data_IF_792396614911
#
_entry.id   IF_792396614911
#
_cell.length_a   1.000
_cell.length_b   1.000
_cell.length_c   1.000
_cell.angle_alpha   90.00
_cell.angle_beta   90.00
_cell.angle_gamma   90.00
#
_symmetry.space_group_name_H-M   'P 1'
#
loop_
_entity.id
_entity.type
_entity.pdbx_description
1 polymer ?
#
# COMPACT_ATOMS: atom_id res chain seq x y z
N UNK A 1 -7.09 24.68 8.11
CA UNK A 1 -5.99 25.09 7.61
C UNK A 1 -5.63 23.60 6.60
N UNK A 2 -5.84 22.75 7.10
CA UNK A 2 -5.70 21.44 6.34
C UNK A 2 -7.39 21.07 5.58
N UNK A 3 -8.30 21.72 5.10
CA UNK A 3 -9.78 21.62 5.05
C UNK A 3 -10.02 20.39 3.90
N UNK A 4 -9.04 20.58 2.96
CA UNK A 4 -9.19 19.86 1.60
C UNK A 4 -8.72 18.42 1.50
N UNK A 5 -7.72 18.37 2.60
CA UNK A 5 -6.96 17.23 2.53
C UNK A 5 -7.48 16.37 3.87
N UNK A 6 -8.16 16.86 4.80
CA UNK A 6 -8.97 16.37 5.50
C UNK A 6 -10.05 15.87 4.99
N UNK A 7 -10.58 16.66 3.84
CA UNK A 7 -12.23 16.21 3.70
C UNK A 7 -11.71 15.26 2.77
N UNK A 8 -10.88 15.00 1.40
CA UNK A 8 -10.40 14.40 0.94
C UNK A 8 -10.16 12.23 1.46
N UNK A 9 -9.42 12.57 2.69
CA UNK A 9 -9.07 11.51 3.45
C UNK A 9 -10.10 11.09 4.09
N UNK A 10 -11.03 11.52 4.57
CA UNK A 10 -12.18 11.20 5.50
C UNK A 10 -13.36 10.95 4.18
N UNK A 11 -13.50 11.42 3.47
CA UNK A 11 -14.43 10.86 2.30
C UNK A 11 -13.91 9.88 1.28
N UNK A 12 -12.86 9.36 1.54
CA UNK A 12 -12.45 7.98 1.02
C UNK A 12 -12.54 7.10 2.04
N UNK A 13 -12.40 7.48 2.72
CA UNK A 13 -12.56 6.66 4.16
C UNK A 13 -14.60 6.01 4.53
N UNK A 14 -15.03 7.04 4.49
CA UNK A 14 -16.37 7.00 4.04
C UNK A 14 -16.65 6.03 3.32
N UNK A 15 -16.37 6.58 2.07
CA UNK A 15 -17.48 6.37 0.40
C UNK A 15 -16.87 4.54 0.68
N UNK A 16 -15.56 4.40 0.73
CA UNK A 16 -15.49 3.17 1.10
C UNK A 16 -16.01 2.08 2.00
N UNK A 17 -15.71 2.72 3.22
CA UNK A 17 -16.85 1.89 4.52
C UNK A 17 -18.35 1.61 4.16
N UNK A 18 -18.96 2.66 3.27
CA UNK A 18 -19.99 2.45 2.77
C UNK A 18 -19.98 1.74 1.86
N UNK A 19 -19.37 0.86 0.36
CA UNK A 19 -19.08 0.16 -0.38
C UNK A 19 -19.22 -0.97 0.21
N UNK A 20 -18.40 -0.90 1.40
CA UNK A 20 -17.94 -2.32 2.04
C UNK A 20 -19.28 -2.70 2.63
N UNK A 21 -20.12 -1.70 3.38
CA UNK A 21 -21.70 -2.19 4.03
C UNK A 21 -22.27 -2.34 3.22
N UNK A 22 -22.47 -1.79 1.54
CA UNK A 22 -23.30 -2.70 1.00
C UNK A 22 -22.77 -3.38 -0.20
N UNK A 23 -22.17 -3.87 -0.04
CA UNK A 23 -21.51 -5.24 -0.55
C UNK A 23 -22.16 -6.31 -0.40
N UNK A 24 -21.75 -6.07 2.04
CA UNK A 24 -21.83 -6.83 2.54
C UNK A 24 -23.36 -7.05 2.95
N UNK A 25 -24.04 -6.48 2.83
CA UNK A 25 -25.74 -6.70 2.75
C UNK A 25 -26.73 -7.63 1.45
N UNK A 26 -25.78 -6.64 0.34
CA UNK A 26 -26.50 -7.33 -1.03
C UNK A 26 -25.76 -8.84 -1.43
N UNK A 27 -24.68 -9.29 -0.51
CA UNK A 27 -24.27 -10.79 -0.84
C UNK A 27 -24.21 -11.46 0.44
N UNK A 28 -25.33 -10.69 1.47
CA UNK A 28 -25.55 -11.55 2.78
C UNK A 28 -24.14 -12.29 3.32
N UNK A 29 -23.36 -11.67 3.38
CA UNK A 29 -21.87 -11.95 4.35
C UNK A 29 -21.92 -10.79 5.16
N UNK A 30 -21.16 -10.90 6.25
CA UNK A 30 -20.49 -10.31 7.30
C UNK A 30 -19.13 -9.60 6.75
N UNK A 31 -19.29 -8.14 7.47
CA UNK A 31 -18.00 -7.53 7.42
C UNK A 31 -16.72 -8.17 8.49
N UNK A 32 -15.77 -8.59 7.77
CA UNK A 32 -15.02 -8.96 8.80
C UNK A 32 -13.61 -8.11 8.52
N UNK A 33 -13.53 -7.76 9.98
CA UNK A 33 -11.79 -7.33 9.92
C UNK A 33 -10.80 -8.28 10.19
N UNK A 34 -10.01 -8.21 8.80
CA UNK A 34 -9.20 -8.76 8.87
C UNK A 34 -7.89 -9.20 9.57
N UNK A 35 -7.94 -10.82 10.21
CA UNK A 35 -6.77 -10.56 11.61
C UNK A 35 -5.45 -10.68 10.78
N UNK A 36 -4.86 -9.81 11.82
CA UNK A 36 -3.66 -9.65 11.74
C UNK A 36 -2.74 -10.50 13.16
N UNK A 37 -1.50 -10.09 12.97
CA UNK A 37 -0.80 -10.49 14.15
C UNK A 37 -1.35 -10.16 15.59
N UNK A 38 -1.67 -8.67 15.49
CA UNK A 38 -1.57 -7.71 16.52
C UNK A 38 -3.21 -7.95 17.11
N UNK A 39 -3.99 -8.84 16.49
CA UNK A 39 -5.09 -8.98 17.13
C UNK A 39 -5.93 -8.35 16.89
N UNK A 40 -7.32 -8.28 18.06
CA UNK A 40 -8.67 -7.80 16.95
C UNK A 40 -8.16 -5.98 16.99
N UNK A 41 -9.18 -5.62 16.41
CA UNK A 41 -8.97 -3.97 16.07
C UNK A 41 -9.33 -3.11 17.27
N UNK A 42 -9.78 -3.41 18.01
CA UNK A 42 -9.97 -2.53 19.54
C UNK A 42 -8.37 -2.61 20.19
N UNK A 43 -7.68 -3.79 19.88
CA UNK A 43 -6.64 -3.38 20.68
C UNK A 43 -5.65 -2.64 19.77
N UNK A 44 -5.83 -3.69 18.38
CA UNK A 44 -4.49 -3.15 17.28
C UNK A 44 -4.56 -1.78 16.82
N UNK A 45 -5.40 -1.32 16.61
CA UNK A 45 -5.36 0.79 16.87
C UNK A 45 -4.70 1.45 17.94
N UNK A 46 -5.19 0.97 19.74
CA UNK A 46 -4.30 1.68 19.72
C UNK A 46 -3.00 1.08 20.03
N UNK A 47 -2.49 -0.09 20.10
CA UNK A 47 -1.38 -0.41 19.96
C UNK A 47 -0.83 0.38 18.18
N UNK A 48 -0.92 0.44 17.63
CA UNK A 48 -0.66 0.97 16.53
C UNK A 48 0.11 2.52 16.91
N UNK A 49 -1.21 3.05 17.66
CA UNK A 49 -1.21 4.61 17.89
C UNK A 49 -0.11 4.53 19.21
N UNK A 50 0.06 3.98 20.34
CA UNK A 50 1.18 3.96 21.11
C UNK A 50 2.60 3.14 20.42
N UNK A 51 2.34 2.62 20.24
CA UNK A 51 3.84 1.94 19.21
C UNK A 51 4.40 3.24 17.99
N UNK A 52 3.52 3.72 17.13
CA UNK A 52 3.66 5.42 16.71
C UNK A 52 4.85 6.02 17.43
N UNK A 53 3.99 6.33 18.86
CA UNK A 53 4.51 7.38 19.36
C UNK A 53 5.78 7.14 20.12
N UNK A 54 5.78 5.70 20.61
CA UNK A 54 6.89 4.81 21.22
C UNK A 54 8.04 5.10 20.20
N UNK A 55 8.24 4.79 18.77
CA UNK A 55 8.86 4.51 17.75
C UNK A 55 9.72 5.76 17.58
N UNK A 56 8.98 7.51 17.47
CA UNK A 56 9.52 8.29 17.72
C UNK A 56 10.19 8.63 19.08
N UNK A 57 10.04 8.75 19.96
CA UNK A 57 10.31 9.02 21.33
C UNK A 57 11.05 8.63 21.80
N UNK A 58 11.46 7.00 21.69
CA UNK A 58 11.99 6.53 22.59
C UNK A 58 13.41 6.38 22.11
N UNK A 59 13.91 5.29 20.84
CA UNK A 59 14.91 5.87 20.06
C UNK A 59 15.74 7.28 20.27
N UNK A 60 14.92 8.36 20.10
CA UNK A 60 15.46 9.44 20.04
C UNK A 60 16.00 10.32 21.22
N UNK A 61 14.95 9.82 22.36
CA UNK A 61 15.47 10.04 23.67
C UNK A 61 16.37 9.58 24.26
N UNK A 62 16.65 8.48 24.28
CA UNK A 62 17.51 7.41 24.45
C UNK A 62 18.84 8.03 23.77
N UNK A 63 19.04 8.22 22.57
CA UNK A 63 20.18 8.77 21.74
C UNK A 63 20.92 10.20 22.06
N UNK A 64 19.68 11.09 22.41
CA UNK A 64 20.10 12.46 22.12
C UNK A 64 20.36 12.78 24.02
N UNK A 65 19.85 11.72 24.87
CA UNK A 65 20.73 11.82 26.89
C UNK A 65 21.90 11.35 26.58
N UNK A 66 22.43 10.38 25.60
CA UNK A 66 23.58 9.64 25.83
C UNK A 66 23.74 8.60 26.96
N UNK A 67 21.91 8.11 26.86
CA UNK A 67 21.55 6.81 27.90
C UNK A 67 21.82 7.03 29.34
N UNK A 68 22.10 8.65 29.57
CA UNK A 68 21.83 9.55 31.13
C UNK A 68 20.45 9.31 31.49
N UNK A 69 19.71 8.74 32.63
CA UNK A 69 18.50 8.71 33.06
C UNK A 69 17.76 10.19 33.63
N UNK A 70 18.95 10.87 33.78
CA UNK A 70 18.80 12.26 34.65
C UNK A 70 18.12 13.55 33.18
N UNK A 71 18.76 13.20 32.05
CA UNK A 71 18.10 13.82 30.84
C UNK A 71 17.17 13.08 30.00
N UNK A 72 16.43 12.20 30.24
CA UNK A 72 15.69 11.45 29.70
C UNK A 72 14.49 12.48 29.75
N UNK A 73 13.78 12.83 31.00
CA UNK A 73 12.89 13.38 31.12
C UNK A 73 12.45 14.99 30.46
N UNK A 74 13.52 15.75 30.31
CA UNK A 74 13.64 16.62 29.62
C UNK A 74 13.55 16.60 28.02
N UNK A 75 14.63 15.78 27.54
CA UNK A 75 14.42 15.32 25.90
C UNK A 75 13.18 14.63 25.65
N UNK A 76 12.10 14.11 26.35
CA UNK A 76 11.44 13.17 26.18
C UNK A 76 10.23 14.91 26.18
N UNK A 77 10.94 15.24 27.28
CA UNK A 77 8.95 16.47 27.27
C UNK A 77 9.11 17.65 26.20
N UNK A 78 10.24 17.74 26.14
CA UNK A 78 11.00 18.94 24.82
C UNK A 78 9.88 18.51 23.39
N UNK A 79 10.51 16.99 23.19
CA UNK A 79 9.88 16.40 21.89
C UNK A 79 8.51 16.39 21.57
N UNK A 80 8.13 16.06 22.59
CA UNK A 80 6.54 15.76 22.85
C UNK A 80 5.53 17.40 22.68
N UNK A 81 6.41 18.23 23.47
CA UNK A 81 5.82 19.59 23.29
C UNK A 81 6.02 20.33 21.80
N UNK A 82 6.83 19.80 21.18
CA UNK A 82 7.47 20.23 19.62
C UNK A 82 7.04 20.12 18.75
N UNK A 83 7.09 18.13 18.74
CA UNK A 83 6.82 17.69 17.91
C UNK A 83 5.34 17.55 18.09
N UNK A 84 5.27 16.78 19.00
CA UNK A 84 3.49 16.13 18.69
C UNK A 84 2.37 16.97 19.57
N UNK A 85 2.27 17.89 18.69
CA UNK A 85 1.55 19.25 18.59
C UNK A 85 -0.21 18.59 18.22
N UNK A 86 -1.19 19.09 19.06
CA UNK A 86 -2.60 18.80 18.48
C UNK A 86 -2.99 18.44 16.78
N UNK A 87 -1.87 19.12 15.52
CA UNK A 87 -2.46 19.03 14.21
C UNK A 87 -1.28 18.01 14.10
N UNK A 88 -0.75 17.56 14.79
CA UNK A 88 0.34 16.02 14.91
C UNK A 88 -0.23 15.03 14.84
N UNK A 89 -1.19 15.47 16.34
CA UNK A 89 -1.68 14.29 16.86
C UNK A 89 -3.00 13.66 15.55
N UNK A 90 -4.12 15.13 15.04
CA UNK A 90 -4.86 14.67 14.29
C UNK A 90 -4.38 13.84 12.81
N UNK A 91 -3.28 14.60 12.46
CA UNK A 91 -2.71 13.96 11.47
C UNK A 91 -2.82 12.43 11.48
N UNK A 92 -1.76 12.16 12.80
CA UNK A 92 -1.80 10.52 13.12
C UNK A 92 -2.69 9.59 13.04
N UNK A 93 -4.13 10.27 14.15
CA UNK A 93 -5.37 9.52 14.38
C UNK A 93 -6.25 9.38 13.09
N UNK A 94 -6.50 10.21 12.73
CA UNK A 94 -7.31 10.58 11.14
C UNK A 94 -6.24 9.94 9.99
N UNK A 95 -4.79 9.82 10.15
CA UNK A 95 -4.64 9.22 8.95
C UNK A 95 -4.34 7.54 8.97
N UNK A 96 -4.00 6.74 10.52
CA UNK A 96 -4.16 5.47 10.99
C UNK A 96 -5.63 4.91 11.14
N UNK A 97 -6.84 5.77 11.34
CA UNK A 97 -8.05 5.11 11.19
C UNK A 97 -8.95 5.27 10.11
N UNK A 98 -8.46 6.61 8.64
CA UNK A 98 -8.80 6.79 8.06
C UNK A 98 -8.29 5.48 6.69
N UNK A 99 -7.06 5.60 6.89
CA UNK A 99 -6.37 4.25 6.06
C UNK A 99 -6.84 2.97 6.42
N UNK A 100 -7.23 2.75 7.57
CA UNK A 100 -7.24 1.48 8.46
C UNK A 100 -9.25 1.26 8.10
N UNK A 101 -9.67 1.93 7.90
CA UNK A 101 -10.90 1.79 7.66
C UNK A 101 -10.86 1.40 5.97
N UNK A 102 -10.16 2.71 5.43
CA UNK A 102 -10.37 1.86 3.86
C UNK A 102 -9.69 0.86 3.47
N UNK A 103 -8.45 -0.05 4.33
CA UNK A 103 -7.86 -0.96 4.26
C UNK A 103 -8.61 -2.60 4.37
N UNK A 104 -9.37 -1.97 5.82
CA UNK A 104 -10.73 -3.39 6.21
C UNK A 104 -11.77 -3.35 4.81
N UNK A 105 -12.40 -2.11 4.38
CA UNK A 105 -13.05 -2.39 3.56
C UNK A 105 -12.61 -2.70 2.21
N UNK A 106 -11.56 -2.44 1.59
CA UNK A 106 -10.59 -3.03 0.61
C UNK A 106 -10.79 -4.54 0.50
N UNK A 107 -10.59 -5.10 1.91
CA UNK A 107 -10.16 -6.28 1.87
C UNK A 107 -11.38 -7.05 1.52
N UNK A 108 -12.81 -6.41 2.19
CA UNK A 108 -14.16 -7.48 2.61
C UNK A 108 -14.42 -7.05 0.83
N UNK A 109 -14.30 -5.74 0.65
CA UNK A 109 -14.47 -5.78 -1.35
C UNK A 109 -14.13 -6.51 -2.09
N UNK A 110 -12.61 -6.76 -1.78
CA UNK A 110 -12.26 -7.92 -2.34
C UNK A 110 -12.39 -9.28 -2.42
N UNK A 111 -12.82 -9.76 -1.13
CA UNK A 111 -13.58 -10.79 -1.22
C UNK A 111 -14.82 -11.00 -1.48
N UNK A 112 -15.64 -9.82 -1.76
CA UNK A 112 -16.97 -9.88 -1.90
C UNK A 112 -17.18 -9.69 -3.83
N UNK A 113 -15.82 -9.90 -4.55
CA UNK A 113 -15.81 -10.07 -5.79
C UNK A 113 -16.60 -11.29 -6.53
N UNK A 114 -15.97 -12.27 -6.39
CA UNK A 114 -16.74 -13.51 -6.94
C UNK A 114 -18.23 -13.36 -6.73
N UNK A 115 -18.89 -13.07 -5.65
CA UNK A 115 -20.39 -12.98 -5.01
C UNK A 115 -20.76 -11.66 -5.81
N UNK A 116 -20.26 -10.52 -6.21
CA UNK A 116 -20.81 -9.29 -6.96
C UNK A 116 -21.19 -9.78 -8.30
N UNK A 117 -19.72 -10.56 -9.40
CA UNK A 117 -19.57 -10.18 -10.44
C UNK A 117 -19.83 -11.84 -11.45
N UNK A 118 -19.66 -12.93 -10.27
CA UNK A 118 -19.60 -13.89 -10.53
C UNK A 118 -18.51 -14.99 -10.65
N UNK A 119 -18.42 -16.01 -11.24
CA UNK A 119 -16.91 -16.37 -11.48
C UNK A 119 -16.58 -16.51 -13.27
N UNK A 120 -18.08 -16.49 -14.01
CA UNK A 120 -17.86 -16.21 -15.83
C UNK A 120 -16.89 -15.20 -16.03
N UNK A 121 -17.32 -13.54 -15.20
CA UNK A 121 -16.93 -12.37 -15.73
C UNK A 121 -15.40 -12.03 -15.57
N UNK A 122 -14.02 -12.90 -16.37
CA UNK A 122 -13.23 -12.55 -16.12
C UNK A 122 -12.43 -12.40 -17.41
N UNK A 123 -11.15 -11.54 -17.19
CA UNK A 123 -10.79 -10.94 -18.40
C UNK A 123 -9.20 -11.49 -18.51
N UNK A 124 -8.88 -12.62 -18.22
CA UNK A 124 -7.79 -13.26 -17.90
C UNK A 124 -7.17 -13.30 -19.28
N UNK A 125 -8.11 -14.36 -19.85
CA UNK A 125 -7.73 -14.09 -21.83
C UNK A 125 -7.30 -13.37 -22.20
N UNK A 126 -7.84 -12.14 -22.25
CA UNK A 126 -7.79 -10.90 -23.17
C UNK A 126 -6.43 -10.16 -22.35
N UNK A 127 -5.97 -10.50 -21.41
CA UNK A 127 -4.78 -9.48 -20.98
C UNK A 127 -3.59 -10.46 -21.27
N UNK A 128 -4.18 -11.78 -21.51
CA UNK A 128 -2.64 -13.15 -21.71
C UNK A 128 -2.57 -12.68 -22.86
N UNK A 129 -3.21 -12.43 -23.77
CA UNK A 129 -2.94 -12.27 -25.20
C UNK A 129 -2.96 -10.95 -25.37
N UNK A 130 -2.85 -9.93 -24.96
CA UNK A 130 -2.49 -8.73 -25.02
C UNK A 130 -0.53 -8.68 -24.03
N UNK A 131 -0.46 -9.71 -23.30
CA UNK A 131 0.99 -9.83 -22.89
C UNK A 131 1.82 -10.62 -23.83
N UNK A 132 1.25 -11.39 -24.22
CA UNK A 132 2.04 -12.57 -25.71
C UNK A 132 2.28 -11.29 -26.66
N UNK A 133 1.19 -10.57 -26.95
CA UNK A 133 1.71 -9.40 -28.43
C UNK A 133 2.17 -8.76 -27.90
N UNK A 134 2.52 -8.08 -26.63
CA UNK A 134 3.61 -7.23 -26.40
C UNK A 134 5.24 -7.63 -26.16
N UNK A 135 5.16 -8.94 -26.18
CA UNK A 135 6.54 -9.67 -25.80
C UNK A 135 6.78 -10.72 -27.51
N UNK A 136 5.99 -10.42 -28.81
CA UNK A 136 6.37 -10.95 -29.95
C UNK A 136 5.70 -12.66 -29.41
N UNK A 137 4.95 -13.10 -29.08
CA UNK A 137 4.47 -13.91 -28.65
C UNK A 137 4.64 -15.43 -27.84
N UNK A 138 5.90 -14.79 -26.62
CA UNK A 138 5.94 -14.98 -25.24
C UNK A 138 5.29 -15.52 -24.55
N UNK A 139 5.82 -16.21 -23.50
CA UNK A 139 4.91 -15.63 -21.96
C UNK A 139 5.83 -15.00 -21.21
N UNK A 140 5.68 -13.49 -20.52
CA UNK A 140 6.10 -12.46 -19.97
C UNK A 140 7.34 -13.63 -18.82
N UNK A 141 6.72 -14.23 -17.81
CA UNK A 141 7.23 -15.09 -16.53
C UNK A 141 8.37 -15.73 -17.52
N UNK A 142 7.86 -16.66 -18.63
CA UNK A 142 8.77 -17.84 -18.78
C UNK A 142 10.18 -16.70 -19.47
N UNK A 143 9.81 -15.75 -20.26
CA UNK A 143 10.87 -14.79 -20.62
C UNK A 143 12.00 -14.22 -19.97
N UNK A 144 11.43 -13.71 -18.50
CA UNK A 144 11.82 -13.17 -17.49
C UNK A 144 12.70 -14.83 -16.62
N UNK A 145 12.19 -16.02 -16.64
CA UNK A 145 12.73 -17.27 -16.21
C UNK A 145 14.02 -17.51 -17.15
N UNK A 146 14.31 -17.42 -18.01
CA UNK A 146 15.15 -17.18 -18.96
C UNK A 146 16.36 -16.67 -19.16
N UNK A 147 16.20 -15.26 -18.75
CA UNK A 147 16.68 -14.33 -18.76
C UNK A 147 17.46 -14.35 -16.84
N UNK A 148 16.66 -14.84 -15.88
CA UNK A 148 17.61 -14.70 -14.47
C UNK A 148 17.18 -15.61 -14.04
N UNK A 149 16.96 -16.54 -14.90
CA UNK A 149 17.01 -18.21 -14.25
C UNK A 149 16.22 -18.28 -12.92
N UNK A 150 15.59 -19.66 -12.68
CA UNK A 150 15.13 -20.01 -11.58
C UNK A 150 15.01 -20.30 -10.07
N UNK A 151 16.53 -20.05 -9.92
CA UNK A 151 17.58 -20.28 -8.61
C UNK A 151 17.33 -19.30 -7.96
N UNK A 152 18.32 -18.81 -7.43
CA UNK A 152 18.93 -17.72 -6.69
C UNK A 152 17.46 -16.65 -6.76
N UNK A 153 17.64 -16.20 -8.15
CA UNK A 153 16.66 -15.12 -8.28
C UNK A 153 15.22 -15.37 -7.64
N UNK A 154 14.46 -16.55 -7.91
CA UNK A 154 13.44 -17.11 -7.61
C UNK A 154 13.13 -16.31 -6.19
N UNK A 155 14.58 -16.64 -4.94
CA UNK A 155 14.33 -16.39 -3.86
C UNK A 155 14.77 -15.34 -3.42
N UNK A 156 15.70 -14.09 -4.31
CA UNK A 156 15.35 -12.53 -4.18
C UNK A 156 14.27 -12.47 -4.45
N UNK A 157 13.80 -12.38 -5.62
CA UNK A 157 12.69 -11.90 -5.77
C UNK A 157 11.61 -12.03 -4.73
N UNK A 158 11.16 -13.39 -4.66
CA UNK A 158 10.36 -13.84 -3.12
C UNK A 158 10.05 -12.77 -2.63
N UNK A 159 11.34 -12.31 -1.70
CA UNK A 159 11.71 -11.59 -0.66
C UNK A 159 11.17 -9.99 -0.77
N UNK A 160 11.76 -9.84 -2.16
CA UNK A 160 11.26 -8.25 -2.82
C UNK A 160 9.91 -8.60 -2.72
N UNK A 161 8.82 -9.43 -3.07
CA UNK A 161 7.48 -9.27 -3.80
C UNK A 161 6.61 -9.17 -1.75
N UNK A 162 7.37 -9.82 -1.01
CA UNK A 162 7.30 -10.42 0.54
C UNK A 162 7.53 -8.72 1.23
N UNK A 163 8.18 -8.28 0.91
CA UNK A 163 8.76 -6.96 1.91
C UNK A 163 7.54 -6.24 1.33
N UNK A 164 6.46 -6.25 0.33
CA UNK A 164 5.15 -4.99 0.14
C UNK A 164 4.49 -5.10 1.70
N UNK A 165 4.28 -6.12 2.05
CA UNK A 165 3.26 -6.47 3.44
C UNK A 165 4.31 -5.40 4.36
N UNK A 166 5.27 -5.61 5.23
CA UNK A 166 5.60 -4.84 5.91
C UNK A 166 5.86 -3.18 5.11
N UNK A 167 6.60 -3.11 4.10
CA UNK A 167 6.79 -1.25 3.70
C UNK A 167 5.38 -0.66 3.65
N UNK A 168 4.31 -1.34 3.75
CA UNK A 168 3.17 -0.80 3.24
C UNK A 168 2.52 -0.08 4.87
N UNK A 169 2.55 -0.46 6.28
CA UNK A 169 2.81 0.03 7.46
C UNK A 169 3.55 1.19 7.83
N UNK A 170 4.75 0.66 7.34
CA UNK A 170 6.06 1.16 7.53
C UNK A 170 6.53 3.18 6.78
N UNK A 171 6.04 2.42 5.52
CA UNK A 171 5.69 3.92 4.86
C UNK A 171 4.45 4.81 5.51
N UNK A 172 3.51 4.25 5.66
CA UNK A 172 2.59 5.13 6.41
C UNK A 172 3.02 5.78 7.79
N UNK A 173 3.71 5.14 8.41
CA UNK A 173 4.20 5.36 9.85
C UNK A 173 5.09 6.56 9.81
N UNK A 174 6.27 6.30 8.80
CA UNK A 174 7.16 7.11 8.80
C UNK A 174 6.54 8.53 8.44
N UNK A 175 5.87 8.76 7.15
CA UNK A 175 5.08 9.89 6.73
C UNK A 175 4.39 10.83 7.91
N UNK A 176 4.02 10.08 8.79
CA UNK A 176 2.73 10.46 9.88
C UNK A 176 3.52 10.80 11.09
N UNK A 177 4.79 10.24 10.85
CA UNK A 177 5.34 10.77 12.65
C UNK A 177 6.45 11.11 12.16
N UNK A 178 7.61 10.88 11.42
CA UNK A 178 8.61 11.39 11.19
C UNK A 178 8.97 12.81 10.03
N UNK A 179 7.78 12.70 9.20
CA UNK A 179 7.82 13.93 7.85
C UNK A 179 7.89 15.24 9.45
N UNK A 180 9.14 15.79 8.56
CA UNK A 180 8.87 17.78 9.34
C UNK A 180 7.67 18.29 9.12
N UNK A 181 7.30 18.31 7.74
CA UNK A 181 6.09 19.04 7.29
C UNK A 181 4.98 18.13 7.58
N UNK A 182 4.36 18.67 8.12
CA UNK A 182 2.31 18.00 8.35
C UNK A 182 2.16 17.68 7.02
N UNK A 183 2.17 18.61 5.67
CA UNK A 183 1.69 18.10 4.86
C UNK A 183 1.84 17.06 4.21
N UNK A 184 3.26 16.62 3.98
CA UNK A 184 3.83 15.85 3.79
C UNK A 184 3.33 14.57 3.84
N UNK A 185 2.70 14.06 5.85
CA UNK A 185 1.73 13.23 6.08
C UNK A 185 0.26 13.22 5.75
N UNK A 186 -0.31 14.11 5.57
CA UNK A 186 -1.48 14.54 4.55
C UNK A 186 -1.21 13.81 3.71
N UNK A 187 -0.62 13.98 2.53
CA UNK A 187 -0.14 13.76 1.53
C UNK A 187 0.06 12.40 1.01
N UNK A 188 0.86 11.78 1.73
CA UNK A 188 0.91 10.67 1.92
C UNK A 188 0.31 9.68 2.33
N UNK A 189 -0.87 9.99 2.90
CA UNK A 189 -1.99 9.47 3.84
C UNK A 189 -3.48 9.09 2.65
N UNK A 190 -3.68 10.59 2.36
CA UNK A 190 -4.38 10.68 1.56
C UNK A 190 -4.14 10.09 -0.30
N UNK A 191 -3.08 9.90 -0.62
CA UNK A 191 -2.38 9.50 -1.58
C UNK A 191 -2.52 7.65 -1.20
N UNK A 192 -1.80 7.28 -0.48
CA UNK A 192 -2.28 5.96 -0.09
C UNK A 192 -3.83 5.46 0.12
N UNK A 193 -4.49 6.08 0.85
CA UNK A 193 -5.75 5.32 0.82
C UNK A 193 -6.44 5.47 -0.31
N UNK A 194 -6.19 6.40 -1.24
CA UNK A 194 -7.02 6.23 -2.83
C UNK A 194 -6.33 5.55 -3.89
N UNK A 195 -5.10 5.41 -3.67
CA UNK A 195 -4.68 4.05 -4.41
C UNK A 195 -5.33 2.79 -4.06
N UNK A 196 -5.71 2.80 -3.13
CA UNK A 196 -6.19 1.67 -2.24
C UNK A 196 -7.39 1.30 -2.94
N UNK A 197 -8.02 2.31 -2.76
CA UNK A 197 -9.47 2.65 -3.20
C UNK A 197 -9.82 2.55 -5.23
N UNK A 198 -8.96 3.30 -5.36
CA UNK A 198 -8.52 2.88 -6.91
C UNK A 198 -8.37 1.47 -7.57
N UNK A 199 -7.53 0.68 -6.98
CA UNK A 199 -7.13 -0.28 -7.08
C UNK A 199 -8.76 -1.28 -6.42
N UNK A 200 -9.46 -1.21 -5.55
CA UNK A 200 -10.70 -2.12 -5.74
C UNK A 200 -11.36 -1.80 -6.72
N UNK A 201 -11.62 -0.80 -6.68
CA UNK A 201 -12.90 0.29 -7.97
C UNK A 201 -12.13 -0.75 -9.27
N UNK A 202 -10.59 -0.86 -9.69
CA UNK A 202 -10.24 -1.76 -11.00
C UNK A 202 -10.39 -3.43 -10.94
N UNK A 203 -10.31 -3.52 -9.07
CA UNK A 203 -11.26 -5.13 -9.30
C UNK A 203 -12.69 -5.43 -10.00
N UNK A 204 -13.13 -4.38 -9.86
CA UNK A 204 -14.69 -4.76 -10.03
C UNK A 204 -14.31 -4.07 -11.67
N UNK A 205 -14.11 -3.16 -11.78
CA UNK A 205 -14.36 -2.52 -13.59
C UNK A 205 -13.21 -4.18 -14.13
N UNK A 206 -12.51 -4.51 -14.34
CA UNK A 206 -11.87 -5.44 -15.08
C UNK A 206 -11.33 -7.14 -14.09
N UNK A 207 -12.18 -7.84 -13.54
CA UNK A 207 -11.70 -8.87 -12.60
C UNK A 207 -10.86 -10.05 -13.69
N UNK A 208 -9.85 -10.39 -12.96
CA UNK A 208 -8.85 -10.84 -13.33
C UNK A 208 -7.85 -12.40 -12.11
N UNK A 209 -7.56 -13.00 -12.48
CA UNK A 209 -6.67 -13.77 -11.45
C UNK A 209 -5.56 -13.59 -11.26
N UNK A 210 -4.87 -13.30 -12.38
CA UNK A 210 -3.57 -13.34 -12.95
C UNK A 210 -2.78 -14.40 -13.50
N UNK A 211 -1.69 -14.70 -13.90
CA UNK A 211 -1.06 -15.17 -15.06
C UNK A 211 -1.22 -16.49 -14.18
N UNK A 212 -0.64 -16.29 -13.14
CA UNK A 212 0.09 -17.77 -12.70
C UNK A 212 -1.30 -18.86 -12.00
N UNK A 213 -2.52 -17.94 -11.78
CA UNK A 213 -3.59 -18.69 -11.36
C UNK A 213 -4.30 -19.22 -12.49
N UNK A 214 -4.46 -18.41 -13.26
CA UNK A 214 -5.22 -18.39 -14.65
C UNK A 214 -4.33 -19.70 -15.68
N UNK A 215 -3.27 -19.75 -15.43
CA UNK A 215 -2.32 -20.35 -16.29
C UNK A 215 -1.06 -21.53 -15.07
N UNK A 216 -1.34 -22.04 -14.39
CA UNK A 216 -0.21 -22.48 -13.65
C UNK A 216 0.87 -23.66 -14.32
N UNK A 217 0.36 -23.80 -15.79
CA UNK A 217 1.02 -25.21 -16.15
C UNK A 217 2.37 -24.00 -17.12
N UNK A 218 2.31 -22.49 -16.86
CA UNK A 218 3.29 -22.06 -17.21
C UNK A 218 4.50 -21.87 -16.39
N UNK A 219 4.38 -21.74 -14.86
CA UNK A 219 4.69 -21.48 -13.72
C UNK A 219 5.73 -22.91 -13.33
N UNK A 220 5.69 -23.60 -13.84
CA UNK A 220 5.78 -24.94 -13.10
C UNK A 220 7.52 -25.38 -12.80
N UNK A 221 8.13 -24.35 -13.52
CA UNK A 221 9.98 -24.44 -13.37
C UNK A 221 10.17 -24.15 -12.24
N UNK A 222 9.07 -22.87 -11.61
CA UNK A 222 9.73 -22.18 -10.42
C UNK A 222 10.11 -23.24 -8.92
N UNK A 223 10.96 -23.30 -8.04
CA UNK A 223 11.22 -23.62 -6.78
C UNK A 223 9.80 -22.72 -6.01
N UNK A 224 10.18 -23.97 -4.82
CA UNK A 224 9.47 -23.94 -3.78
C UNK A 224 9.93 -22.62 -2.94
N UNK A 225 9.13 -21.11 -2.98
CA UNK A 225 9.68 -20.01 -2.08
C UNK A 225 8.03 -19.69 -1.38
N UNK A 226 8.80 -18.65 -0.79
CA UNK A 226 7.99 -18.43 0.38
C UNK A 226 6.30 -17.37 -0.56
N UNK A 227 6.95 -16.61 -1.86
CA UNK A 227 5.74 -16.30 -2.44
C UNK A 227 4.75 -17.48 -3.24
N UNK A 228 5.84 -18.84 -3.83
CA UNK A 228 4.84 -19.61 -4.14
C UNK A 228 3.81 -20.36 -3.10
N UNK A 229 4.04 -20.74 -1.96
CA UNK A 229 3.41 -20.89 -0.49
C UNK A 229 2.33 -20.40 -0.60
N UNK A 230 2.42 -18.51 -0.61
CA UNK A 230 1.73 -17.43 -0.50
C UNK A 230 0.93 -17.82 -1.67
N UNK A 231 1.15 -17.90 -2.46
CA UNK A 231 -0.23 -18.56 -3.83
C UNK A 231 -0.70 -19.46 -3.14
N UNK A 232 -0.38 -20.92 -3.16
CA UNK A 232 -1.09 -21.73 -2.72
C UNK A 232 -2.07 -21.70 -1.85
N UNK A 233 -1.01 -20.44 -0.91
CA UNK A 233 -2.40 -20.69 0.21
C UNK A 233 -3.72 -19.75 0.03
N UNK A 234 -3.37 -18.53 -0.66
CA UNK A 234 -4.70 -18.03 -1.34
C UNK A 234 -5.84 -18.45 -2.26
N UNK A 235 -5.35 -19.47 -3.24
CA UNK A 235 -5.73 -20.26 -4.04
C UNK A 235 -6.68 -21.21 -3.05
N UNK A 236 -5.96 -22.05 -1.63
CA UNK A 236 -7.29 -22.75 -1.08
C UNK A 236 -7.99 -22.28 -0.19
N UNK A 237 -7.40 -20.59 0.09
CA UNK A 237 -8.55 -19.90 0.73
C UNK A 237 -9.36 -18.95 -0.02
N UNK A 238 -9.34 -19.08 -1.68
CA UNK A 238 -10.12 -18.83 -1.89
C UNK A 238 -11.68 -19.90 -2.59
N UNK A 239 -11.01 -20.79 -3.02
CA UNK A 239 -11.54 -22.24 -2.67
C UNK A 239 -12.60 -22.89 -1.70
N UNK A 240 -12.26 -22.26 -0.56
CA UNK A 240 -13.08 -22.71 0.63
C UNK A 240 -13.92 -21.26 0.37
N UNK A 241 -13.83 -19.61 0.24
CA UNK A 241 -14.44 -19.05 0.41
C UNK A 241 -15.77 -19.47 -0.95
N UNK A 242 -15.27 -19.90 -1.87
CA UNK A 242 -16.12 -19.65 -3.00
C UNK A 242 -17.51 -21.21 -2.77
N UNK A 243 -16.83 -22.21 -2.24
CA UNK A 243 -17.11 -23.88 -2.19
C UNK A 243 -17.85 -23.87 -0.91
N UNK A 244 -17.27 -23.26 0.47
CA UNK A 244 -17.77 -23.77 1.62
C UNK A 244 -18.35 -22.65 2.01
N UNK A 245 -18.90 -21.16 1.57
CA UNK A 245 -19.71 -20.32 2.07
C UNK A 245 -18.89 -19.83 3.24
N UNK A 246 -17.77 -19.79 3.42
CA UNK A 246 -16.72 -19.49 4.79
C UNK A 246 -17.04 -18.06 4.87
N UNK A 247 -17.62 -17.79 6.03
CA UNK A 247 -18.16 -16.29 6.80
C UNK A 247 -16.41 -15.63 6.59
N UNK A 248 -15.80 -16.56 7.58
CA UNK A 248 -14.59 -16.04 8.12
C UNK A 248 -13.50 -15.78 7.25
N UNK A 249 -13.34 -16.07 6.34
CA UNK A 249 -12.07 -15.92 5.17
C UNK A 249 -12.22 -14.62 4.41
N UNK A 250 -11.67 -13.65 4.47
CA UNK A 250 -11.09 -12.56 4.16
C UNK A 250 -10.18 -12.61 2.81
N UNK A 251 -10.47 -13.20 2.04
CA UNK A 251 -9.11 -13.09 0.88
C UNK A 251 -10.06 -13.77 -0.66
N UNK A 252 -9.74 -13.34 -1.58
CA UNK A 252 -10.08 -13.59 -2.80
C UNK A 252 -8.64 -12.77 -3.55
N UNK A 253 -8.37 -13.64 -4.40
CA UNK A 253 -7.49 -13.29 -5.63
C UNK A 253 -8.36 -12.56 -6.47
N UNK A 254 -7.56 -11.19 -6.89
CA UNK A 254 -7.92 -10.40 -8.06
C UNK A 254 -6.45 -9.59 -8.12
N UNK A 255 -6.65 -9.54 -9.96
CA UNK A 255 -5.37 -9.28 -10.44
C UNK A 255 -5.48 -7.53 -11.22
N UNK A 256 -6.23 -7.07 -11.79
CA UNK A 256 -6.24 -5.73 -12.08
C UNK A 256 -7.01 -4.94 -11.33
N UNK A 257 -5.79 -3.71 -10.80
CA UNK A 257 -4.80 -3.42 -11.25
C UNK A 257 -3.15 -3.83 -10.23
N UNK A 258 -2.56 -3.96 -10.35
CA UNK A 258 -1.80 -4.19 -9.54
C UNK A 258 -1.17 -3.00 -8.40
N UNK A 259 -1.81 -3.33 -7.63
CA UNK A 259 -0.94 -2.42 -6.18
C UNK A 259 -0.27 -2.92 -5.29
N UNK A 260 0.69 -3.81 -5.93
CA UNK A 260 2.16 -3.71 -5.61
C UNK A 260 3.30 -2.83 -6.16
N UNK A 261 2.81 -2.74 -7.85
CA UNK A 261 3.45 -1.46 -8.35
C UNK A 261 2.87 -0.35 -8.10
N UNK A 262 1.85 -0.36 -8.32
CA UNK A 262 0.72 1.29 -7.83
C UNK A 262 1.42 1.75 -6.36
N UNK A 263 1.74 0.91 -5.00
CA UNK A 263 1.93 1.73 -3.72
C UNK A 263 3.89 1.71 -3.39
N UNK A 264 4.27 0.64 -4.33
CA UNK A 264 5.73 0.90 -4.02
C UNK A 264 6.28 1.95 -5.25
N UNK A 265 5.36 2.37 -6.13
CA UNK A 265 5.87 3.59 -6.85
C UNK A 265 5.45 5.05 -6.02
N UNK A 266 4.30 5.24 -5.42
CA UNK A 266 4.17 5.52 -4.65
C UNK A 266 4.54 6.27 -3.50
N UNK A 267 5.51 5.30 -2.77
CA UNK A 267 6.38 5.51 -2.36
C UNK A 267 7.73 5.94 -2.62
N UNK A 268 8.45 5.31 -4.28
CA UNK A 268 9.44 5.68 -4.38
C UNK A 268 9.07 6.85 -4.87
N UNK A 269 8.14 8.18 -5.56
CA UNK A 269 7.55 9.17 -5.64
C UNK A 269 7.81 10.32 -4.44
N UNK A 270 6.93 9.41 -3.75
CA UNK A 270 6.92 10.11 -1.48
C UNK A 270 8.55 10.44 -1.37
N UNK A 271 9.46 9.53 -1.64
CA UNK A 271 10.71 9.37 -0.66
C UNK A 271 11.49 10.38 -2.16
N UNK A 272 11.08 10.32 -3.61
CA UNK A 272 12.18 11.04 -4.33
C UNK A 272 11.58 12.99 -4.30
N UNK A 273 10.44 13.27 -3.79
CA UNK A 273 10.18 14.36 -3.71
C UNK A 273 9.78 14.78 -1.91
N UNK A 274 10.89 14.41 -1.05
CA UNK A 274 10.38 14.45 0.49
C UNK A 274 11.42 14.02 1.21
N UNK A 275 12.33 12.76 0.81
CA UNK A 275 13.51 12.91 1.10
C UNK A 275 14.81 13.42 0.65
N UNK A 276 16.05 13.88 1.03
CA UNK A 276 16.62 14.69 0.68
C UNK A 276 18.13 13.28 0.50
N UNK A 277 17.75 12.63 0.70
CA UNK A 277 18.87 11.08 0.92
C UNK A 277 18.59 10.75 -0.56
N UNK A 278 20.04 10.68 -1.42
CA UNK A 278 20.21 10.49 -2.58
C UNK A 278 20.06 8.33 -2.70
N UNK A 279 20.38 8.42 -1.63
CA UNK A 279 21.26 6.32 -1.43
C UNK A 279 19.12 6.59 -1.28
N UNK A 280 18.29 6.50 -0.14
CA UNK A 280 17.57 6.23 0.18
C UNK A 280 15.97 6.83 -1.35
N UNK A 281 16.75 7.45 -2.22
CA UNK A 281 15.78 7.38 -3.42
C UNK A 281 16.37 6.81 -4.40
N UNK A 282 17.28 6.33 -4.83
CA UNK A 282 17.99 4.78 -4.99
C UNK A 282 17.11 3.69 -4.93
N UNK A 283 17.01 3.71 -3.84
CA UNK A 283 16.81 1.85 -2.91
C UNK A 283 15.36 1.79 -3.26
N UNK A 284 14.37 3.31 -3.10
CA UNK A 284 13.56 2.70 -3.59
C UNK A 284 12.69 2.90 -5.30
N UNK A 285 13.46 3.44 -5.50
CA UNK A 285 13.35 2.88 -6.94
C UNK A 285 13.88 2.06 -7.64
N UNK A 286 14.74 1.24 -7.28
CA UNK A 286 15.00 0.05 -7.45
C UNK A 286 14.03 -1.00 -7.10
N UNK A 287 13.68 -0.77 -5.21
CA UNK A 287 12.47 -1.73 -4.86
C UNK A 287 11.34 -1.36 -5.79
N UNK A 288 10.62 -0.50 -6.65
CA UNK A 288 9.86 -0.47 -7.78
C UNK A 288 10.04 -1.05 -8.47
N UNK A 289 11.17 -1.03 -9.27
CA UNK A 289 11.57 -1.94 -10.37
C UNK A 289 11.52 -3.69 -10.14
N UNK A 290 12.36 -3.66 -8.95
CA UNK A 290 12.47 -4.98 -8.71
C UNK A 290 10.92 -5.83 -8.27
N UNK A 291 10.09 -5.04 -7.69
CA UNK A 291 8.35 -5.37 -7.64
C UNK A 291 7.76 -5.90 -8.76
N UNK A 292 8.26 -4.74 -9.60
CA UNK A 292 7.11 -4.74 -11.05
C UNK A 292 7.83 -5.87 -11.68
N UNK A 293 9.13 -6.43 -11.81
CA UNK A 293 9.70 -7.82 -12.13
C UNK A 293 9.31 -8.69 -10.84
N UNK A 294 9.28 -8.74 -10.13
CA UNK A 294 8.56 -9.79 -9.32
C UNK A 294 7.16 -10.77 -9.53
N UNK A 295 6.92 -9.71 -9.68
CA UNK A 295 4.58 -9.34 -10.36
C UNK A 295 4.56 -10.44 -11.67
N UNK A 296 5.53 -9.93 -12.90
CA UNK A 296 5.39 -10.26 -13.89
C UNK A 296 6.24 -11.99 -13.65
N UNK A 297 7.13 -12.10 -12.76
CA UNK A 297 8.49 -13.27 -12.85
C UNK A 297 7.14 -14.44 -11.89
N UNK A 298 6.29 -14.20 -10.83
CA UNK A 298 5.47 -15.44 -10.58
C UNK A 298 4.37 -15.36 -10.71
N UNK A 299 3.72 -14.49 -11.77
CA UNK A 299 2.65 -14.81 -12.19
C UNK A 299 1.92 -14.09 -11.73
N UNK A 300 1.89 -13.27 -10.81
CA UNK A 300 0.86 -12.19 -9.96
C UNK A 300 0.01 -11.57 -10.62
N UNK A 301 0.74 -10.63 -11.78
CA UNK A 301 -0.05 -9.43 -12.95
C UNK A 301 0.18 -10.14 -13.83
N UNK A 302 -0.03 -9.64 -14.99
CA UNK A 302 -0.12 -8.96 -16.23
C UNK A 302 0.66 -7.87 -16.14
N UNK A 303 0.85 -7.87 -17.57
CA UNK A 303 1.67 -6.59 -17.76
C UNK A 303 0.86 -5.03 -17.61
N UNK A 304 -0.19 -5.14 -18.28
CA UNK A 304 -1.35 -4.69 -18.64
C UNK A 304 -1.45 -3.79 -16.98
N UNK A 305 -1.90 -4.90 -15.91
CA UNK A 305 -1.85 -4.66 -14.30
C UNK A 305 -1.23 -3.84 -13.78
N UNK A 306 0.22 -4.00 -14.15
CA UNK A 306 1.51 -3.07 -13.94
C UNK A 306 1.40 -1.86 -14.21
N UNK A 307 0.92 -1.57 -15.62
CA UNK A 307 0.36 -0.18 -16.20
C UNK A 307 -0.61 -0.14 -15.49
N UNK A 308 -1.29 -0.17 -15.19
CA UNK A 308 -2.96 0.34 -14.54
C UNK A 308 -2.20 0.80 -13.03
N UNK A 309 -1.25 0.25 -12.63
CA UNK A 309 -0.81 0.67 -11.24
C UNK A 309 -0.46 1.52 -10.97
N UNK A 310 0.80 1.47 -12.11
CA UNK A 310 1.99 3.16 -12.41
C UNK A 310 0.78 4.23 -12.43
N UNK A 311 -0.62 4.08 -13.24
CA UNK A 311 -1.50 5.10 -13.36
C UNK A 311 -2.11 5.28 -12.01
N UNK A 312 -2.52 4.27 -11.62
CA UNK A 312 -2.94 4.41 -9.88
C UNK A 312 -2.49 5.03 -8.99
N UNK A 313 -0.60 4.78 -8.99
CA UNK A 313 0.05 5.53 -8.47
C UNK A 313 0.01 7.52 -8.59
N UNK A 314 0.11 7.43 -10.08
CA UNK A 314 0.51 8.84 -10.37
C UNK A 314 -0.52 9.47 -10.40
N UNK A 315 -1.80 9.02 -10.44
CA UNK A 315 -3.09 9.66 -9.73
C UNK A 315 -3.22 10.29 -8.37
N UNK A 316 -3.27 8.78 -7.88
CA UNK A 316 -3.14 9.37 -6.46
C UNK A 316 -2.24 9.96 -5.78
N UNK A 317 -1.23 10.11 -6.48
CA UNK A 317 0.01 10.95 -6.18
C UNK A 317 -0.19 12.34 -6.15
N UNK A 318 -1.05 12.67 -7.82
CA UNK A 318 -0.79 14.03 -8.09
C UNK A 318 -1.95 14.43 -7.03
N UNK A 319 -3.24 13.85 -6.87
CA UNK A 319 -4.77 14.20 -6.44
C UNK A 319 -4.12 14.44 -5.03
N UNK A 320 -3.51 13.92 -4.32
CA UNK A 320 -3.46 13.48 -2.86
C UNK A 320 -2.36 15.00 -2.78
N UNK A 321 -1.36 15.34 -3.23
CA UNK A 321 -0.55 16.75 -3.41
C UNK A 321 -1.09 17.76 -3.43
N UNK A 322 -2.13 17.73 -4.27
CA UNK A 322 -3.07 18.72 -5.01
C UNK A 322 -4.06 19.21 -3.12
N UNK A 323 -4.32 18.22 -2.67
CA UNK A 323 -5.15 18.25 -1.82
C UNK A 323 -4.52 18.69 -0.80
N UNK A 324 -3.34 17.72 -0.24
CA UNK A 324 -2.76 18.53 0.75
C UNK A 324 -1.55 19.90 0.67
N UNK A 325 -1.69 20.54 -0.64
CA UNK A 325 -1.17 22.00 -0.51
C UNK A 325 -0.01 21.99 -1.62
N UNK A 326 0.38 21.00 -1.82
CA UNK A 326 1.30 21.15 -2.67
C UNK A 326 1.30 21.54 -4.25
N UNK A 327 2.11 22.43 -5.04
CA UNK A 327 2.26 23.23 -6.30
C UNK A 327 3.30 22.11 -7.09
N UNK A 328 2.93 21.52 -8.04
CA UNK A 328 3.60 21.01 -9.55
C UNK A 328 4.32 21.62 -10.10
N UNK A 329 5.30 22.49 -9.84
CA UNK A 329 5.59 23.52 -10.39
C UNK A 329 7.03 22.59 -11.42
N UNK A 330 7.77 23.95 -12.45
CA UNK A 330 8.85 23.11 -13.31
C UNK A 330 9.88 23.02 -12.58
N UNK A 331 10.52 23.74 -11.53
CA UNK A 331 11.47 23.83 -11.19
C UNK A 331 11.62 23.01 -9.28
N UNK A 332 10.24 22.13 -8.82
CA UNK A 332 10.16 21.19 -8.26
C UNK A 332 8.76 21.28 -7.27
N UNK A 333 8.91 21.51 -5.98
CA UNK A 333 7.39 21.07 -5.28
C UNK A 333 7.60 22.16 -4.45
N UNK A 334 6.27 23.03 -4.57
CA UNK A 334 6.54 24.31 -3.47
C UNK A 334 4.85 24.00 -2.86
N UNK A 335 4.99 24.44 -1.59
CA UNK A 335 3.82 24.02 -0.49
C UNK A 335 2.95 25.55 -0.86
N UNK A 336 1.53 24.82 -1.02
CA UNK A 336 0.25 26.31 -1.36
C UNK A 336 0.27 27.04 0.01
N UNK A 337 0.20 28.85 0.17
CA UNK A 337 0.54 29.43 1.02
C UNK A 337 -0.68 28.99 2.81
N UNK A 338 -1.95 28.00 2.22
CA UNK A 338 -2.54 27.80 2.94
C UNK A 338 -2.33 26.16 3.81
N UNK A 339 -1.11 25.59 3.41
CA UNK A 339 -0.90 24.39 4.08
C UNK A 339 0.73 24.46 4.71
N UNK A 340 0.56 25.91 4.63
CA UNK A 340 2.43 26.63 5.19
C UNK A 340 2.83 26.55 6.61
N UNK A 341 1.29 26.85 7.25
CA UNK A 341 1.68 27.81 8.65
C UNK A 341 1.91 26.70 9.73
N UNK A 342 2.39 25.12 9.38
CA UNK A 342 3.15 23.98 10.04
C UNK A 342 4.88 23.67 9.44
N UNK A 343 5.22 24.71 8.26
CA UNK A 343 6.47 24.57 8.30
C UNK A 343 6.82 24.85 9.56
N UNK A 344 7.60 24.12 10.47
CA UNK A 344 8.65 24.51 11.41
C UNK A 344 9.78 24.95 10.34
N UNK A 345 10.68 26.02 11.24
CA UNK A 345 11.61 26.88 9.89
C UNK A 345 12.84 25.41 9.94
N UNK A 346 13.40 25.38 8.95
CA UNK A 346 14.49 24.71 8.30
C UNK A 346 15.40 25.28 9.24
N UNK A 347 15.59 24.70 10.57
CA UNK A 347 17.43 25.61 11.23
C UNK A 347 18.10 24.64 10.47
N UNK A 348 18.69 25.80 9.05
CA UNK A 348 20.04 25.51 8.44
C UNK A 348 21.24 25.09 9.61
N UNK A 349 21.59 23.64 9.58
CA UNK A 349 22.39 23.32 10.63
C UNK A 349 23.52 22.64 9.25
#
# INVERSE_FOLDING_TARGET
MYRRAYALLVGIAVVMGTLAVIAAISVDKKLVDPEGFLGPSWLRLPLLLTGAFAVDLVPRTLWLSKFKPVAMPAIFMARVRTHWTRERWTLVVLGLVCFYITYVSYRNLKSFLPFVMGEDHKYDRTLHLLDRMLVFGHEPGVLLHHVFGTGISAHVLSYVYLWFLPLVPLALTAWLIWSKNITYGYWFATSQSLAWSLGTLSYYALPTLGPGLAYPSIYTDLPDTPTSALMETLVNIRQQVVLGGFADAVQSVAGFASLHTAITLLVALMVQYTVQSRVLRIVFWVNFALTVLATIYFGWHYIADDLAGVMIALVSFYVGGVASGQKFERHGLSSHPTADSSAVPVLED
#
